data_IF_221234061557
#
_entry.id   IF_221234061557
#
_cell.length_a   1.000
_cell.length_b   1.000
_cell.length_c   1.000
_cell.angle_alpha   90.00
_cell.angle_beta   90.00
_cell.angle_gamma   90.00
#
_symmetry.space_group_name_H-M   'P 1'
#
loop_
_entity.id
_entity.type
_entity.pdbx_description
1 polymer ?
#
# COMPACT_ATOMS: atom_id res chain seq x y z
N UNK A 1 7.96 -8.88 -0.11
CA UNK A 1 7.47 -7.64 -1.01
C UNK A 1 7.72 -8.14 -2.37
N UNK A 2 9.36 -8.03 -3.07
CA UNK A 2 9.62 -8.79 -4.49
C UNK A 2 8.96 -10.12 -4.68
N UNK A 3 9.03 -11.00 -3.39
CA UNK A 3 8.60 -12.84 -4.30
C UNK A 3 7.05 -12.64 -4.30
N UNK A 4 6.11 -11.65 -3.61
CA UNK A 4 5.03 -11.44 -3.49
C UNK A 4 4.19 -10.31 -5.11
N UNK A 5 4.91 -9.57 -4.86
CA UNK A 5 4.86 -8.93 -6.69
C UNK A 5 5.04 -10.38 -7.88
N UNK A 6 6.20 -10.84 -7.83
CA UNK A 6 6.40 -11.92 -8.46
C UNK A 6 4.98 -13.00 -8.39
N UNK A 7 4.86 -13.59 -7.60
CA UNK A 7 3.43 -14.20 -7.52
C UNK A 7 2.23 -13.54 -7.76
N UNK A 8 2.15 -12.36 -7.55
CA UNK A 8 0.73 -11.30 -8.42
C UNK A 8 1.24 -11.62 -9.85
N UNK A 9 2.14 -11.33 -9.96
CA UNK A 9 2.32 -10.91 -11.81
C UNK A 9 2.32 -12.54 -11.97
N UNK A 10 2.54 -13.44 -11.59
CA UNK A 10 1.96 -14.71 -12.03
C UNK A 10 0.93 -15.18 -12.26
N UNK A 11 -0.24 -14.83 -11.60
CA UNK A 11 -1.57 -14.68 -11.41
C UNK A 11 -2.82 -14.26 -12.20
N UNK A 12 -1.43 -13.23 -12.38
CA UNK A 12 -2.84 -12.22 -13.63
C UNK A 12 -2.51 -12.62 -15.02
N UNK A 13 -3.61 -12.64 -15.69
CA UNK A 13 -3.61 -12.43 -17.24
C UNK A 13 -3.55 -10.92 -17.83
N UNK A 14 -3.45 -10.32 -17.36
CA UNK A 14 -3.72 -8.62 -17.47
C UNK A 14 -2.93 -8.18 -16.79
N UNK A 15 -2.08 -8.33 -16.39
CA UNK A 15 -0.73 -7.12 -15.88
C UNK A 15 0.35 -7.91 -16.83
N UNK A 16 1.32 -7.00 -17.01
CA UNK A 16 2.57 -7.27 -17.93
C UNK A 16 3.21 -6.96 -17.24
N UNK A 17 3.64 -6.16 -16.63
CA UNK A 17 4.78 -5.80 -15.57
C UNK A 17 4.45 -5.17 -14.54
N UNK A 18 5.22 -5.43 -13.07
CA UNK A 18 5.07 -4.32 -11.81
C UNK A 18 6.06 -4.19 -11.68
N UNK A 19 6.38 -2.81 -11.71
CA UNK A 19 7.54 -2.11 -11.02
C UNK A 19 7.64 -1.44 -9.60
N UNK A 20 8.75 -2.22 -8.57
CA UNK A 20 8.67 -1.47 -7.46
C UNK A 20 10.16 -1.15 -7.58
N UNK A 21 9.43 0.65 -7.59
CA UNK A 21 10.44 1.75 -6.75
C UNK A 21 11.14 1.60 -5.77
N UNK A 22 12.15 1.68 -5.24
CA UNK A 22 12.32 1.87 -4.07
C UNK A 22 12.85 3.02 -3.68
N UNK A 23 12.78 3.88 -2.40
CA UNK A 23 13.19 5.41 -2.11
C UNK A 23 14.26 5.23 -1.89
N UNK A 24 15.05 6.31 -2.65
CA UNK A 24 16.80 6.34 -2.66
C UNK A 24 16.86 6.99 -1.35
N UNK A 25 17.47 6.62 -0.32
CA UNK A 25 17.90 7.57 1.07
C UNK A 25 18.54 8.84 0.60
N UNK A 26 17.89 9.86 1.32
CA UNK A 26 18.05 11.11 0.74
C UNK A 26 16.52 11.73 -0.06
N UNK A 27 15.72 11.30 -0.43
CA UNK A 27 14.25 11.37 -0.73
C UNK A 27 13.42 11.15 0.35
N UNK A 28 13.47 11.60 1.75
CA UNK A 28 12.25 11.55 2.87
C UNK A 28 11.62 12.83 2.51
N UNK A 29 11.41 13.48 1.74
CA UNK A 29 10.45 14.67 1.14
C UNK A 29 9.81 13.75 0.21
N UNK A 30 8.47 13.42 0.58
CA UNK A 30 7.61 12.90 -0.50
C UNK A 30 6.77 14.92 -0.91
N UNK A 31 6.19 14.57 -2.03
CA UNK A 31 4.92 15.74 -2.12
C UNK A 31 4.20 15.21 -1.10
N UNK A 32 3.76 14.63 -0.59
CA UNK A 32 2.49 14.18 0.33
C UNK A 32 2.88 14.69 1.69
N UNK A 33 4.35 15.32 2.06
CA UNK A 33 5.03 15.81 3.62
C UNK A 33 4.37 16.95 3.23
N UNK A 34 4.13 18.01 2.30
CA UNK A 34 3.63 19.14 1.84
C UNK A 34 2.63 19.29 2.11
N UNK A 35 1.03 18.30 1.65
CA UNK A 35 0.03 18.51 1.58
C UNK A 35 -0.05 17.95 3.59
N UNK A 36 0.35 17.01 3.97
CA UNK A 36 0.32 16.98 5.59
C UNK A 36 0.45 18.06 6.06
N UNK A 37 1.32 18.96 5.83
CA UNK A 37 1.42 20.24 6.17
C UNK A 37 0.64 21.44 6.63
N UNK A 38 -0.09 21.22 5.79
CA UNK A 38 -0.94 22.28 4.98
C UNK A 38 -2.55 21.80 6.15
N UNK A 39 -2.90 20.37 5.95
CA UNK A 39 -3.54 19.89 6.84
C UNK A 39 -3.26 20.24 8.41
N UNK A 40 -2.07 20.04 8.69
CA UNK A 40 -1.61 20.23 9.92
C UNK A 40 -2.06 21.99 10.77
N UNK A 41 -1.64 22.45 9.72
CA UNK A 41 -1.57 23.79 9.94
C UNK A 41 -3.39 24.72 10.04
N UNK A 42 -4.19 23.53 9.50
CA UNK A 42 -5.17 23.90 9.58
C UNK A 42 -6.19 23.13 11.03
N UNK A 43 -5.81 22.31 10.98
CA UNK A 43 -5.92 21.24 12.19
C UNK A 43 -5.18 21.79 13.17
N UNK A 44 -4.14 22.79 13.58
CA UNK A 44 -3.57 23.35 14.63
C UNK A 44 -4.92 25.07 15.27
N UNK A 45 -5.68 25.10 13.94
CA UNK A 45 -7.15 25.91 13.91
C UNK A 45 -7.96 25.22 14.36
N UNK A 46 -8.02 23.97 14.41
CA UNK A 46 -9.80 23.60 14.62
C UNK A 46 -8.96 22.87 16.20
N UNK A 47 -10.07 23.43 16.85
CA UNK A 47 -9.91 23.47 18.78
C UNK A 47 -10.46 21.97 18.93
N UNK A 48 -11.42 21.79 18.00
CA UNK A 48 -12.20 20.16 18.59
C UNK A 48 -12.91 19.23 17.27
N UNK A 49 -12.43 18.16 16.99
CA UNK A 49 -12.95 17.23 16.43
C UNK A 49 -13.21 16.04 16.90
N UNK A 50 -14.61 15.46 16.29
CA UNK A 50 -15.59 14.61 17.20
C UNK A 50 -15.40 13.65 15.99
N UNK A 51 -15.62 13.54 14.78
CA UNK A 51 -15.68 12.70 14.00
C UNK A 51 -14.83 12.29 12.89
N UNK A 52 -14.76 11.28 12.13
CA UNK A 52 -14.12 11.20 10.94
C UNK A 52 -14.56 12.04 10.04
N UNK A 53 -15.82 12.76 9.82
CA UNK A 53 -16.19 13.25 9.35
C UNK A 53 -15.89 14.29 9.28
N UNK A 54 -15.37 15.15 10.10
CA UNK A 54 -14.84 16.54 10.59
C UNK A 54 -13.11 16.53 10.30
N UNK A 55 -12.28 15.06 9.78
CA UNK A 55 -11.00 15.17 9.55
C UNK A 55 -11.45 14.97 7.95
N UNK A 56 -12.20 14.30 7.02
CA UNK A 56 -12.54 14.52 5.81
C UNK A 56 -12.47 16.63 5.61
N UNK A 57 -13.61 17.00 6.32
CA UNK A 57 -14.21 18.42 5.82
C UNK A 57 -12.82 19.01 6.07
N UNK A 58 -12.00 18.75 6.94
CA UNK A 58 -10.29 20.02 7.40
C UNK A 58 -9.54 19.42 5.93
N UNK A 59 -9.48 18.03 5.67
CA UNK A 59 -8.52 17.35 4.51
C UNK A 59 -8.67 18.75 2.62
N UNK A 60 -10.29 18.34 2.73
CA UNK A 60 -10.92 19.07 1.32
C UNK A 60 -10.71 20.46 1.66
N UNK A 61 -11.02 21.14 2.72
CA UNK A 61 -10.35 22.88 2.72
C UNK A 61 -9.94 23.24 2.79
N UNK A 62 -8.72 22.41 3.41
CA UNK A 62 -7.27 22.85 3.86
C UNK A 62 -6.78 23.85 2.86
N UNK A 63 -7.14 23.56 1.51
CA UNK A 63 -6.14 24.19 0.43
C UNK A 63 -7.27 24.51 -0.51
N UNK A 64 -7.61 25.76 -0.64
CA UNK A 64 -7.81 26.62 -2.17
C UNK A 64 -7.75 26.18 -3.59
N UNK A 65 -6.16 26.22 -3.58
CA UNK A 65 -6.05 26.12 -4.83
C UNK A 65 -5.51 24.32 -5.24
N UNK A 66 -5.94 23.44 -6.38
CA UNK A 66 -5.41 22.24 -6.06
C UNK A 66 -6.02 21.88 -4.53
N UNK A 67 -7.30 21.68 -4.58
CA UNK A 67 -7.53 21.03 -3.00
C UNK A 67 -6.88 19.58 -3.01
N UNK A 68 -6.78 19.10 -2.08
CA UNK A 68 -6.54 17.77 -1.54
C UNK A 68 -8.02 16.80 -1.94
N UNK A 69 -8.03 15.76 -3.23
CA UNK A 69 -8.70 14.38 -3.32
C UNK A 69 -8.93 13.68 -2.20
N UNK A 70 -9.53 13.36 -1.11
CA UNK A 70 -10.19 12.84 -0.06
C UNK A 70 -10.88 11.66 -0.57
N UNK A 71 -10.30 10.04 -0.66
CA UNK A 71 -10.56 9.34 -0.86
C UNK A 71 -11.06 8.45 0.35
N UNK A 72 -12.32 8.33 0.76
CA UNK A 72 -12.65 7.35 1.97
C UNK A 72 -12.42 5.74 1.20
N UNK A 73 -12.15 5.22 2.24
CA UNK A 73 -11.50 3.32 1.76
C UNK A 73 -12.96 2.63 2.69
N UNK A 74 -13.22 1.74 2.34
CA UNK A 74 -14.22 0.95 2.96
C UNK A 74 -12.95 -0.71 3.33
N UNK A 75 -13.90 -1.50 4.34
CA UNK A 75 -13.40 -2.29 4.54
C UNK A 75 -12.93 -3.12 3.46
N UNK A 76 -13.97 -3.39 2.57
CA UNK A 76 -14.22 -4.46 1.39
C UNK A 76 -13.10 -4.02 -0.08
N UNK A 77 -12.32 -3.20 0.20
CA UNK A 77 -11.51 -2.38 -0.45
C UNK A 77 -10.17 -3.01 0.03
N UNK A 78 -10.46 -3.27 1.45
CA UNK A 78 -8.85 -4.44 1.71
C UNK A 78 -8.86 -5.94 1.14
N UNK A 79 -8.05 -5.97 0.47
CA UNK A 79 -7.54 -7.26 -0.01
C UNK A 79 -6.45 -8.15 1.09
N UNK A 80 -6.93 -9.04 1.29
CA UNK A 80 -6.07 -10.12 1.74
C UNK A 80 -5.22 -10.61 1.05
N UNK A 81 -4.05 -10.77 1.55
CA UNK A 81 -2.37 -11.16 1.09
C UNK A 81 -2.80 -12.64 1.33
N UNK A 82 -3.08 -13.19 2.57
CA UNK A 82 -2.90 -14.75 3.02
C UNK A 82 -2.55 -15.49 1.81
N UNK A 83 -3.71 -15.62 1.03
CA UNK A 83 -3.53 -16.45 -0.48
C UNK A 83 -2.00 -16.47 -0.93
N UNK A 84 -1.53 -15.62 -1.56
CA UNK A 84 -0.22 -15.37 -1.99
C UNK A 84 0.99 -15.46 -0.99
N UNK A 85 0.85 -15.37 0.27
CA UNK A 85 2.07 -16.00 1.38
C UNK A 85 1.87 -17.17 1.36
N UNK A 86 0.77 -17.84 1.41
CA UNK A 86 0.57 -19.29 1.20
C UNK A 86 1.60 -19.96 0.21
N UNK A 87 1.58 -19.66 -0.94
CA UNK A 87 2.39 -20.32 -2.12
C UNK A 87 3.58 -19.39 -2.08
N UNK A 88 3.89 -18.44 -1.66
CA UNK A 88 5.36 -18.23 -1.39
C UNK A 88 5.45 -18.97 -0.95
N UNK A 89 5.27 -19.51 0.84
CA UNK A 89 6.31 -20.46 1.35
C UNK A 89 6.60 -21.38 0.87
N UNK A 90 8.57 -21.48 1.10
CA UNK A 90 9.21 -22.71 0.78
C UNK A 90 9.23 -24.15 0.94
N UNK A 91 8.29 -24.47 0.16
CA UNK A 91 7.67 -26.19 0.40
C UNK A 91 9.29 -26.88 0.25
N UNK A 92 9.96 -27.28 0.98
CA UNK A 92 10.60 -28.29 1.06
C UNK A 92 10.49 -29.83 0.29
N UNK A 93 10.56 -29.52 -1.05
CA UNK A 93 9.98 -31.11 -2.00
C UNK A 93 11.22 -31.85 -1.45
N UNK A 94 10.62 -32.91 -0.53
CA UNK A 94 11.45 -34.08 -0.01
C UNK A 94 11.38 -34.71 -1.45
N UNK A 95 12.47 -35.00 -2.59
CA UNK A 95 12.55 -35.66 -3.32
C UNK A 95 13.32 -36.98 -3.06
N UNK A 96 12.28 -38.03 -2.73
CA UNK A 96 12.82 -39.54 -2.76
C UNK A 96 13.53 -39.92 -3.95
N UNK A 97 15.01 -39.93 -3.96
CA UNK A 97 15.88 -40.47 -5.19
C UNK A 97 15.45 -41.90 -4.99
N UNK A 98 14.93 -42.52 -5.86
CA UNK A 98 14.89 -43.97 -6.35
C UNK A 98 16.20 -44.35 -6.13
N UNK A 99 16.98 -45.28 -5.38
CA UNK A 99 17.43 -45.98 -5.34
C UNK A 99 17.36 -47.00 -7.19
N UNK A 100 18.72 -46.85 -7.73
CA UNK A 100 18.33 -48.01 -8.58
C UNK A 100 19.14 -48.96 -8.00
N UNK A 101 18.63 -50.38 -7.81
CA UNK A 101 18.85 -51.49 -7.85
C UNK A 101 19.39 -52.36 -9.11
N UNK A 102 20.35 -52.59 -8.96
CA UNK A 102 21.28 -53.78 -9.97
C UNK A 102 20.65 -54.85 -9.81
#
# INVERSE_FOLDING_TARGET
MVLLLKCALGGSKHVEYIKLQFLTSGHSFLPNNSEFGDVECVLKRHTEMFSPEDYIQVMESCRKKRPIEVVSIEREDFVSTQKIEKEITNRKKVVKRKRSTN
#
